data_IF_788765903177
#
_entry.id   IF_788765903177
#
_cell.length_a   1.000
_cell.length_b   1.000
_cell.length_c   1.000
_cell.angle_alpha   90.00
_cell.angle_beta   90.00
_cell.angle_gamma   90.00
#
_symmetry.space_group_name_H-M   'P 1'
#
loop_
_entity.id
_entity.type
_entity.pdbx_description
1 polymer ?
#
# COMPACT_ATOMS: atom_id res chain seq x y z
N UNK A 1 40.86 2.03 -53.18
CA UNK A 1 39.74 2.87 -53.28
C UNK A 1 38.58 2.56 -51.93
N UNK A 2 38.53 3.59 -51.32
CA UNK A 2 38.02 3.89 -50.18
C UNK A 2 36.37 4.06 -50.17
N UNK A 3 35.41 3.44 -50.45
CA UNK A 3 33.89 4.36 -50.32
C UNK A 3 33.69 4.67 -49.46
N UNK A 4 33.70 6.32 -49.22
CA UNK A 4 33.35 6.78 -48.26
C UNK A 4 31.03 6.85 -48.16
N UNK A 5 30.87 5.70 -47.21
CA UNK A 5 29.48 5.97 -46.78
C UNK A 5 29.07 7.51 -45.72
N UNK A 6 28.39 8.25 -46.94
CA UNK A 6 27.82 9.91 -46.58
C UNK A 6 26.52 9.16 -45.72
N UNK A 7 26.45 8.83 -44.90
CA UNK A 7 25.15 8.87 -43.87
C UNK A 7 24.43 10.42 -43.54
N UNK A 8 23.82 11.09 -44.66
CA UNK A 8 22.82 11.84 -44.46
C UNK A 8 22.17 11.26 -43.42
N UNK A 9 22.05 12.20 -42.46
CA UNK A 9 20.55 11.55 -41.43
C UNK A 9 19.63 12.70 -41.80
N UNK A 10 19.08 12.47 -42.53
CA UNK A 10 17.66 13.10 -42.37
C UNK A 10 16.89 13.80 -41.11
N UNK A 11 17.17 14.74 -41.00
CA UNK A 11 16.42 15.33 -40.11
C UNK A 11 14.86 15.14 -40.12
N UNK A 12 14.37 14.54 -39.45
CA UNK A 12 12.66 14.41 -39.65
C UNK A 12 12.28 15.70 -38.85
N UNK A 13 11.03 16.16 -39.49
CA UNK A 13 10.53 17.61 -38.80
C UNK A 13 9.66 17.00 -38.13
N UNK A 14 9.76 17.55 -36.31
CA UNK A 14 8.96 17.41 -35.56
C UNK A 14 7.61 17.61 -35.78
N UNK A 15 6.77 16.84 -35.93
CA UNK A 15 5.11 17.16 -36.24
C UNK A 15 4.58 17.16 -34.75
N UNK A 16 4.09 18.14 -34.36
CA UNK A 16 3.14 18.64 -33.39
C UNK A 16 1.82 17.70 -33.21
N UNK A 17 2.26 16.86 -32.14
CA UNK A 17 0.82 15.65 -32.28
C UNK A 17 -0.37 16.40 -31.72
N UNK A 18 -1.59 15.49 -32.91
CA UNK A 18 -3.11 16.15 -32.39
C UNK A 18 -3.43 15.07 -31.14
N UNK A 19 -3.51 15.44 -30.32
CA UNK A 19 -3.83 15.26 -28.65
C UNK A 19 -5.28 15.64 -29.01
N UNK A 20 -6.29 13.93 -28.96
CA UNK A 20 -7.14 13.89 -29.10
C UNK A 20 -7.91 13.93 -27.71
N UNK A 21 -8.65 15.02 -27.20
CA UNK A 21 -9.44 15.07 -25.68
C UNK A 21 -10.52 14.42 -25.75
N UNK A 22 -10.03 12.97 -25.20
CA UNK A 22 -11.22 11.88 -24.65
C UNK A 22 -11.92 12.61 -23.53
N UNK A 23 -13.37 12.86 -23.88
CA UNK A 23 -14.02 13.33 -22.37
C UNK A 23 -14.81 12.41 -22.25
N UNK A 24 -14.27 11.38 -22.00
CA UNK A 24 -15.09 9.73 -20.84
C UNK A 24 -14.49 9.94 -19.52
N UNK A 25 -15.39 10.72 -18.93
CA UNK A 25 -15.36 10.51 -16.87
C UNK A 25 -14.78 12.00 -16.53
N UNK A 26 -15.01 11.81 -15.22
CA UNK A 26 -15.65 12.79 -14.22
C UNK A 26 -13.62 13.45 -14.01
N UNK A 27 -12.69 12.79 -14.47
CA UNK A 27 -10.58 12.66 -13.83
C UNK A 27 -10.65 12.39 -15.36
N UNK A 28 -10.18 13.53 -16.28
CA UNK A 28 -8.89 13.44 -17.22
C UNK A 28 -7.40 13.80 -17.19
N UNK A 29 -6.84 13.02 -16.66
CA UNK A 29 -5.12 13.22 -15.85
C UNK A 29 -4.90 14.87 -17.30
N UNK A 30 -5.49 15.11 -18.41
CA UNK A 30 -4.91 15.85 -19.57
C UNK A 30 -6.01 16.83 -19.60
N UNK A 31 -7.21 17.26 -19.27
CA UNK A 31 -7.45 18.26 -19.70
C UNK A 31 -9.12 18.81 -18.68
N UNK A 32 -9.94 19.27 -18.51
CA UNK A 32 -10.82 19.94 -17.99
C UNK A 32 -11.91 19.39 -18.73
N UNK A 33 -13.30 18.67 -17.70
CA UNK A 33 -14.47 18.46 -18.24
C UNK A 33 -15.15 19.84 -18.52
N UNK A 34 -15.98 19.93 -19.83
CA UNK A 34 -16.53 21.16 -20.27
C UNK A 34 -17.04 21.65 -19.53
N UNK A 35 -17.33 21.09 -18.55
CA UNK A 35 -18.26 22.32 -17.37
C UNK A 35 -17.28 22.36 -16.22
N UNK A 36 -15.93 22.30 -16.21
CA UNK A 36 -15.34 22.92 -14.87
C UNK A 36 -15.45 24.07 -14.42
N UNK A 37 -16.40 24.51 -13.43
CA UNK A 37 -16.40 25.68 -12.69
C UNK A 37 -14.74 25.87 -12.11
N UNK A 38 -14.51 27.66 -13.03
CA UNK A 38 -12.91 27.66 -12.51
C UNK A 38 -12.64 28.06 -10.69
N UNK A 39 -11.86 27.14 -10.50
CA UNK A 39 -11.32 27.30 -8.60
C UNK A 39 -11.12 29.05 -8.63
N UNK A 40 -11.27 30.08 -8.19
CA UNK A 40 -10.65 31.46 -7.93
C UNK A 40 -9.66 31.21 -6.89
N UNK A 41 -9.84 30.82 -5.50
CA UNK A 41 -9.00 30.35 -4.53
C UNK A 41 -9.32 28.90 -4.09
N UNK A 42 -8.14 28.80 -3.56
CA UNK A 42 -7.86 27.37 -2.76
C UNK A 42 -7.36 27.13 -1.47
N UNK A 43 -8.28 27.29 -0.36
CA UNK A 43 -8.66 27.21 0.67
C UNK A 43 -8.10 28.84 1.65
N UNK A 44 -9.36 29.73 0.50
CA UNK A 44 -9.62 31.02 0.65
C UNK A 44 -8.47 31.84 -0.29
N UNK A 45 -7.08 31.14 -0.32
CA UNK A 45 -6.10 31.71 -0.96
C UNK A 45 -6.03 31.99 -2.71
N UNK A 46 -6.54 33.18 -3.34
CA UNK A 46 -6.31 33.47 -4.69
C UNK A 46 -5.35 32.55 -5.29
N UNK A 47 -5.55 32.18 -6.36
CA UNK A 47 -5.14 31.34 -7.16
C UNK A 47 -3.92 32.05 -7.96
N UNK A 48 -4.26 33.62 -8.04
CA UNK A 48 -3.80 34.18 -8.96
C UNK A 48 -2.40 34.59 -7.89
N UNK A 49 -2.70 35.24 -6.33
CA UNK A 49 -1.27 35.15 -5.57
C UNK A 49 -0.27 34.06 -5.63
N UNK A 50 -0.79 32.91 -6.07
CA UNK A 50 -0.06 31.69 -5.78
C UNK A 50 0.95 32.04 -6.88
N UNK A 51 0.09 31.53 -8.35
CA UNK A 51 0.99 31.94 -9.53
C UNK A 51 1.31 32.95 -9.60
N UNK A 52 1.70 34.07 -9.28
CA UNK A 52 2.27 35.27 -9.18
C UNK A 52 4.07 35.05 -7.92
N UNK A 53 3.80 34.24 -7.20
CA UNK A 53 4.69 33.81 -6.04
C UNK A 53 5.58 32.81 -6.25
N UNK A 54 4.70 31.61 -6.94
CA UNK A 54 5.90 30.47 -7.22
C UNK A 54 5.73 30.01 -9.24
N UNK A 55 4.99 30.97 -10.13
CA UNK A 55 5.01 30.66 -11.10
C UNK A 55 3.93 29.66 -11.41
N UNK A 56 4.19 29.01 -13.12
CA UNK A 56 3.59 27.73 -13.33
C UNK A 56 4.58 26.82 -14.34
N UNK A 57 4.18 25.84 -14.40
CA UNK A 57 3.22 25.14 -13.51
C UNK A 57 3.18 25.12 -12.31
N UNK A 58 2.06 24.78 -11.66
CA UNK A 58 2.07 24.98 -10.20
C UNK A 58 0.42 23.79 -10.01
N UNK A 59 1.38 22.78 -8.70
CA UNK A 59 0.86 21.85 -8.27
C UNK A 59 0.37 22.60 -6.58
N UNK A 60 -1.50 22.23 -6.18
CA UNK A 60 -1.99 22.99 -4.88
C UNK A 60 -2.45 21.91 -4.14
N UNK A 61 -1.88 21.84 -3.31
CA UNK A 61 -2.44 20.94 -2.88
C UNK A 61 -3.28 22.11 -1.59
N UNK A 62 -4.60 21.18 -1.03
CA UNK A 62 -5.39 22.07 0.10
C UNK A 62 -5.56 20.84 1.35
N UNK A 63 -4.66 21.63 2.55
CA UNK A 63 -4.95 20.94 3.52
C UNK A 63 -6.25 20.32 4.44
N UNK A 64 -7.10 21.59 3.82
CA UNK A 64 -8.11 21.29 4.67
C UNK A 64 -9.02 20.00 4.14
N UNK A 65 -8.86 20.41 2.86
CA UNK A 65 -9.67 18.95 2.18
C UNK A 65 -8.59 17.70 2.24
N UNK A 66 -7.41 17.50 2.51
CA UNK A 66 -6.62 16.62 3.22
C UNK A 66 -7.47 16.30 4.48
N UNK A 67 -7.78 16.92 5.61
CA UNK A 67 -7.86 16.70 6.98
C UNK A 67 -9.59 16.13 6.94
N UNK A 68 -10.25 17.21 6.07
CA UNK A 68 -11.88 16.67 5.90
C UNK A 68 -11.90 15.33 5.12
N UNK A 69 -11.00 14.49 4.32
CA UNK A 69 -11.40 13.52 3.71
C UNK A 69 -10.88 12.24 4.58
N UNK A 70 -9.91 12.30 5.67
CA UNK A 70 -9.64 12.00 6.66
C UNK A 70 -10.68 11.20 7.22
N UNK A 71 -11.29 12.48 8.12
CA UNK A 71 -12.90 12.70 9.24
C UNK A 71 -13.59 11.86 8.38
N UNK A 72 -14.16 12.15 7.03
CA UNK A 72 -14.87 11.70 6.58
C UNK A 72 -15.23 9.91 6.65
N UNK A 73 -13.71 9.64 5.91
CA UNK A 73 -13.48 8.11 5.96
C UNK A 73 -13.51 7.67 6.81
N UNK A 74 -12.97 8.15 7.82
CA UNK A 74 -12.71 7.51 9.79
C UNK A 74 -13.95 7.55 10.85
N UNK A 75 -14.57 8.54 10.31
CA UNK A 75 -16.33 8.27 10.22
C UNK A 75 -17.32 7.58 9.39
N UNK A 76 -17.06 7.18 8.24
CA UNK A 76 -17.67 6.17 7.98
C UNK A 76 -17.42 4.56 8.13
N UNK A 77 -16.09 4.35 8.44
CA UNK A 77 -16.13 3.35 9.37
C UNK A 77 -16.46 3.26 10.98
N UNK A 78 -16.23 3.90 11.65
CA UNK A 78 -16.21 4.39 12.81
C UNK A 78 -17.65 3.97 13.33
N UNK A 79 -18.48 4.55 12.61
CA UNK A 79 -19.65 4.48 12.46
C UNK A 79 -20.44 2.76 12.56
N UNK A 80 -19.71 2.17 12.25
CA UNK A 80 -20.10 0.82 11.57
C UNK A 80 -19.11 -0.16 12.65
N UNK A 81 -17.95 -0.06 12.97
CA UNK A 81 -17.23 -0.84 13.22
C UNK A 81 -16.07 -0.09 13.94
N UNK A 82 -15.85 0.25 15.48
CA UNK A 82 -15.18 1.18 16.35
C UNK A 82 -13.85 1.00 16.01
N UNK A 83 -12.96 -0.31 16.30
CA UNK A 83 -11.75 -0.59 16.20
C UNK A 83 -10.97 -0.85 14.53
N UNK A 84 -11.63 0.62 14.32
CA UNK A 84 -10.91 0.98 12.52
C UNK A 84 -9.57 2.03 12.83
N UNK A 85 -8.49 1.58 12.37
CA UNK A 85 -7.36 2.61 12.11
C UNK A 85 -7.17 2.88 10.67
N UNK A 86 -7.43 4.27 10.15
CA UNK A 86 -7.00 4.79 9.00
C UNK A 86 -5.65 4.74 8.40
N UNK A 87 -4.87 4.61 7.59
CA UNK A 87 -3.18 4.59 7.20
C UNK A 87 -3.44 4.84 5.92
N UNK A 88 -2.15 6.20 5.74
CA UNK A 88 -2.11 7.21 5.09
C UNK A 88 -0.71 6.14 4.10
N UNK A 89 -0.96 5.52 2.95
CA UNK A 89 0.17 5.21 1.87
C UNK A 89 0.95 6.28 1.35
N UNK A 90 2.04 6.12 1.66
CA UNK A 90 3.02 6.86 1.52
C UNK A 90 3.47 7.21 0.05
N UNK A 91 3.04 6.00 -1.23
CA UNK A 91 3.53 5.41 -1.96
C UNK A 91 2.58 6.68 -3.09
N UNK A 92 1.99 6.67 -2.64
CA UNK A 92 0.78 7.78 -3.46
C UNK A 92 1.06 9.12 -3.68
N UNK A 93 1.74 9.45 -2.49
CA UNK A 93 1.99 10.64 -2.05
C UNK A 93 3.35 11.05 -1.25
N UNK A 94 4.20 11.12 -1.03
CA UNK A 94 5.13 10.92 0.22
C UNK A 94 5.56 12.77 0.56
N UNK A 95 5.21 13.48 -0.25
CA UNK A 95 5.48 14.68 0.37
C UNK A 95 5.50 15.07 2.28
N UNK A 96 6.73 15.43 2.47
CA UNK A 96 6.32 15.15 4.00
C UNK A 96 5.08 16.03 4.67
N UNK A 97 4.75 17.31 3.96
CA UNK A 97 3.99 18.41 4.47
C UNK A 97 2.60 17.21 4.59
N UNK A 98 2.12 16.87 3.41
CA UNK A 98 1.46 16.27 3.31
C UNK A 98 0.84 14.75 4.02
N UNK A 99 1.79 13.78 4.21
CA UNK A 99 2.44 12.86 5.61
C UNK A 99 2.59 13.44 7.01
N UNK A 100 2.38 14.81 6.85
CA UNK A 100 2.17 15.50 8.62
C UNK A 100 0.95 15.60 8.72
N UNK A 101 0.11 15.73 7.87
CA UNK A 101 -1.49 16.49 7.69
C UNK A 101 -2.11 15.56 8.41
N UNK A 102 -1.99 13.82 7.62
CA UNK A 102 -2.51 12.82 7.37
C UNK A 102 -2.12 12.19 9.55
N UNK A 103 -0.66 12.46 9.53
CA UNK A 103 -0.48 12.01 11.14
C UNK A 103 -1.10 12.70 12.27
N UNK A 104 -0.91 14.11 11.90
CA UNK A 104 -1.66 14.63 13.22
C UNK A 104 -3.34 14.42 13.35
N UNK A 105 -3.78 13.93 11.86
CA UNK A 105 -4.87 13.46 11.88
C UNK A 105 -5.37 11.92 12.74
N UNK A 106 -4.00 11.18 12.77
CA UNK A 106 -4.15 9.85 13.75
C UNK A 106 -4.08 9.10 12.60
N UNK A 107 -3.71 9.43 11.64
CA UNK A 107 -3.44 8.02 10.55
C UNK A 107 -2.32 7.50 10.90
N UNK A 108 -2.09 5.78 10.69
CA UNK A 108 -0.46 5.57 10.97
C UNK A 108 -0.09 5.71 9.23
N UNK A 109 1.47 5.32 9.40
CA UNK A 109 2.51 5.19 7.96
C UNK A 109 2.14 4.08 7.44
N UNK A 110 1.69 3.91 5.92
CA UNK A 110 1.90 2.63 4.97
C UNK A 110 2.61 2.82 4.34
N UNK A 111 3.72 2.16 4.33
CA UNK A 111 5.43 2.65 3.57
C UNK A 111 5.48 1.10 2.82
N UNK A 112 6.06 1.08 1.98
CA UNK A 112 6.79 0.08 0.71
C UNK A 112 8.30 -0.24 0.49
N UNK A 113 8.63 0.52 0.80
CA UNK A 113 9.89 0.99 0.78
C UNK A 113 11.10 1.36 1.89
N UNK A 114 12.39 1.48 1.71
CA UNK A 114 12.89 1.76 3.32
C UNK A 114 13.05 3.39 3.05
N UNK A 115 12.87 3.57 2.17
CA UNK A 115 12.72 4.92 1.69
C UNK A 115 11.59 6.04 2.50
N UNK A 116 10.42 5.47 1.79
CA UNK A 116 8.89 5.85 2.97
C UNK A 116 9.33 5.97 4.13
N UNK A 117 10.08 4.71 4.39
CA UNK A 117 10.13 4.31 6.17
C UNK A 117 10.94 5.24 6.56
N UNK A 118 11.82 5.91 6.10
CA UNK A 118 13.30 7.16 6.27
C UNK A 118 12.02 8.20 6.89
N UNK A 119 10.95 8.55 5.33
CA UNK A 119 10.35 9.81 5.21
C UNK A 119 9.51 10.02 7.22
N UNK A 120 8.82 8.56 7.17
CA UNK A 120 8.20 8.39 8.67
C UNK A 120 8.46 8.71 9.86
N UNK A 121 10.36 8.27 10.34
CA UNK A 121 10.81 8.50 11.41
C UNK A 121 11.31 9.99 10.92
N UNK A 122 11.86 10.64 9.73
CA UNK A 122 11.95 12.05 10.01
C UNK A 122 10.84 12.52 10.53
N UNK A 123 9.42 12.41 10.22
CA UNK A 123 7.83 12.67 11.10
C UNK A 123 7.77 12.64 12.46
N UNK A 124 8.97 12.12 12.79
CA UNK A 124 8.84 10.90 14.42
C UNK A 124 7.51 9.88 14.44
N UNK A 125 6.92 9.11 13.45
CA UNK A 125 6.16 8.57 13.65
C UNK A 125 6.73 7.16 14.38
N UNK A 126 6.02 6.99 15.29
CA UNK A 126 6.73 5.78 16.33
C UNK A 126 6.20 4.66 15.53
N UNK A 127 6.82 3.33 15.53
CA UNK A 127 7.21 2.48 15.00
C UNK A 127 5.96 1.67 15.03
N UNK A 128 5.44 1.46 16.24
CA UNK A 128 4.08 0.47 15.99
C UNK A 128 3.17 1.58 15.16
N UNK A 129 2.74 2.41 14.55
CA UNK A 129 2.46 3.38 14.02
C UNK A 129 2.87 3.33 12.08
N UNK A 130 3.57 2.30 12.28
CA UNK A 130 3.95 1.96 10.81
C UNK A 130 3.69 0.93 10.22
N UNK A 131 2.93 0.50 9.41
CA UNK A 131 2.72 -0.87 8.69
C UNK A 131 4.13 -0.92 7.58
N UNK A 132 4.32 -1.67 7.54
CA UNK A 132 5.80 -2.25 6.55
C UNK A 132 5.34 -3.27 5.42
N UNK A 133 4.60 -2.61 4.57
CA UNK A 133 3.96 -3.52 3.15
C UNK A 133 5.99 -3.18 2.31
N UNK A 134 5.03 -3.76 0.90
CA UNK A 134 6.27 -4.07 -0.57
C UNK A 134 6.37 -5.14 -0.71
N UNK A 135 6.92 -5.47 -2.11
CA UNK A 135 7.10 -6.84 -2.44
C UNK A 135 8.58 -7.39 -2.25
N UNK A 136 9.42 -6.04 -1.61
CA UNK A 136 10.77 -6.73 -1.31
C UNK A 136 11.25 -5.65 0.04
N UNK A 137 11.77 -6.44 1.18
CA UNK A 137 12.32 -5.86 2.28
C UNK A 137 13.64 -6.70 2.35
N UNK A 138 14.79 -5.51 2.63
CA UNK A 138 15.84 -6.07 2.90
C UNK A 138 16.27 -6.46 4.48
N UNK A 139 17.03 -7.48 5.15
CA UNK A 139 17.30 -8.06 5.97
C UNK A 139 17.34 -6.75 7.20
N UNK A 140 18.38 -5.64 6.95
CA UNK A 140 18.47 -4.41 7.74
C UNK A 140 17.49 -3.54 7.53
N UNK A 141 16.44 -3.37 6.86
CA UNK A 141 15.27 -3.31 7.32
C UNK A 141 14.04 -3.92 7.89
N UNK A 142 13.77 -5.38 7.56
CA UNK A 142 13.39 -5.99 8.64
C UNK A 142 13.85 -5.44 10.36
N UNK A 143 15.21 -6.04 9.77
CA UNK A 143 15.67 -5.94 11.51
C UNK A 143 15.38 -4.34 12.17
N UNK A 144 15.80 -3.40 11.69
CA UNK A 144 15.01 -2.17 12.15
C UNK A 144 13.74 -2.18 12.29
N UNK A 145 12.89 -2.49 11.56
CA UNK A 145 11.26 -2.63 11.63
C UNK A 145 10.99 -3.45 12.81
N UNK A 146 11.39 -4.57 13.16
CA UNK A 146 11.31 -5.00 14.56
C UNK A 146 11.35 -4.48 15.45
N UNK A 147 13.04 -4.09 15.75
CA UNK A 147 13.42 -3.53 16.33
C UNK A 147 12.80 -2.37 17.14
N UNK A 148 12.08 -1.30 16.36
CA UNK A 148 10.90 -0.55 16.21
C UNK A 148 9.54 -1.06 16.39
N UNK A 149 9.19 -2.19 16.39
CA UNK A 149 7.95 -2.46 17.02
C UNK A 149 7.21 -2.58 15.47
N UNK A 150 7.24 -2.28 14.18
CA UNK A 150 6.60 -1.66 12.94
C UNK A 150 6.16 -3.31 12.84
N UNK A 151 4.41 -2.88 12.05
CA UNK A 151 3.58 -4.17 11.72
C UNK A 151 3.94 -4.06 10.25
N UNK A 152 4.39 -5.64 10.23
CA UNK A 152 5.40 -5.95 8.86
C UNK A 152 4.37 -6.92 8.41
N UNK A 153 3.83 -6.62 7.05
CA UNK A 153 3.35 -7.94 6.23
C UNK A 153 4.33 -8.57 5.17
N UNK A 154 4.61 -9.42 5.53
CA UNK A 154 5.03 -10.51 4.53
C UNK A 154 4.50 -10.79 3.49
N UNK A 155 5.47 -10.51 2.02
CA UNK A 155 5.44 -10.29 0.78
C UNK A 155 5.46 -11.88 0.20
N UNK A 156 6.83 -12.28 0.80
CA UNK A 156 6.86 -14.04 -0.57
C UNK A 156 7.95 -14.73 0.98
N UNK A 157 8.14 -16.10 0.56
CA UNK A 157 8.54 -16.77 1.47
C UNK A 157 9.89 -16.47 1.68
N UNK A 158 10.78 -15.46 0.70
CA UNK A 158 12.32 -15.49 1.37
C UNK A 158 12.16 -14.47 2.58
N UNK A 159 11.52 -13.56 2.68
CA UNK A 159 11.04 -12.61 3.78
C UNK A 159 10.56 -13.40 4.84
N UNK A 160 9.42 -14.95 4.85
CA UNK A 160 9.74 -15.81 5.88
C UNK A 160 11.03 -16.14 6.64
N UNK A 161 11.94 -16.44 5.71
CA UNK A 161 12.99 -16.89 6.47
C UNK A 161 14.02 -15.57 6.83
N UNK A 162 14.29 -14.82 6.46
CA UNK A 162 14.82 -13.35 6.61
C UNK A 162 14.30 -13.03 8.31
N UNK A 163 12.95 -12.97 8.52
CA UNK A 163 12.13 -13.03 9.87
C UNK A 163 12.60 -13.46 10.72
N UNK A 164 12.73 -15.07 10.22
CA UNK A 164 12.65 -16.32 11.51
C UNK A 164 14.13 -16.39 11.70
N UNK A 165 15.70 -15.54 10.92
CA UNK A 165 16.79 -15.25 10.83
C UNK A 165 16.92 -14.58 12.04
N UNK A 166 16.03 -13.12 11.89
CA UNK A 166 16.01 -12.21 12.61
C UNK A 166 15.84 -12.50 14.11
N UNK A 167 14.47 -13.58 14.07
CA UNK A 167 13.83 -14.13 15.05
C UNK A 167 14.49 -14.36 16.00
N UNK A 168 15.58 -15.29 15.50
CA UNK A 168 16.25 -16.22 15.73
C UNK A 168 17.49 -15.33 16.73
N UNK A 169 18.35 -14.50 16.39
CA UNK A 169 19.05 -13.26 16.09
C UNK A 169 18.67 -12.72 17.78
N UNK A 170 17.62 -12.06 17.67
CA UNK A 170 16.92 -11.15 18.83
C UNK A 170 16.08 -12.33 20.06
N UNK A 171 16.55 -13.41 19.61
CA UNK A 171 15.65 -14.42 20.81
C UNK A 171 14.22 -13.91 21.22
N UNK A 172 13.19 -13.50 19.86
CA UNK A 172 11.87 -13.38 20.17
C UNK A 172 11.03 -13.95 18.94
N UNK A 173 9.47 -13.75 19.23
CA UNK A 173 9.04 -13.96 18.45
C UNK A 173 8.39 -13.50 17.75
N UNK A 174 8.77 -12.91 16.31
CA UNK A 174 8.04 -11.71 15.86
C UNK A 174 6.36 -11.86 15.33
N UNK A 175 5.48 -10.78 15.93
CA UNK A 175 4.12 -10.77 14.77
C UNK A 175 4.07 -9.96 13.37
N UNK A 176 3.64 -11.04 12.68
CA UNK A 176 3.39 -10.61 11.20
C UNK A 176 2.21 -10.72 10.82
N UNK A 177 1.65 -9.86 9.59
CA UNK A 177 0.73 -10.18 8.34
C UNK A 177 1.29 -10.84 7.66
N UNK A 178 0.53 -11.31 6.77
CA UNK A 178 0.93 -11.65 5.46
C UNK A 178 -0.02 -11.58 4.54
N UNK A 179 0.40 -10.67 3.00
CA UNK A 179 -0.05 -10.25 2.10
C UNK A 179 -1.10 -11.58 0.91
N UNK A 180 -1.69 -11.52 1.06
CA UNK A 180 -2.51 -12.07 0.07
C UNK A 180 -3.22 -11.63 -1.50
N UNK A 181 -2.79 -12.27 -2.50
CA UNK A 181 -3.78 -11.80 -3.79
C UNK A 181 -4.78 -12.71 -3.71
N UNK A 182 -5.79 -12.17 -4.48
CA UNK A 182 -6.78 -13.68 -5.04
C UNK A 182 -7.47 -12.74 -6.01
N UNK A 183 -8.58 -13.68 -6.84
CA UNK A 183 -9.35 -12.83 -7.56
C UNK A 183 -10.46 -11.82 -6.79
N UNK A 184 -10.58 -11.06 -7.52
CA UNK A 184 -11.71 -9.93 -6.81
C UNK A 184 -12.37 -9.32 -7.80
N UNK A 185 -12.39 -10.15 -8.96
CA UNK A 185 -13.26 -9.25 -10.14
C UNK A 185 -12.26 -9.24 -11.47
N UNK A 186 -12.99 -8.71 -12.65
CA UNK A 186 -12.55 -8.69 -13.68
C UNK A 186 -10.73 -8.30 -13.98
N UNK A 187 -10.19 -7.51 -13.66
CA UNK A 187 -9.26 -7.47 -13.10
C UNK A 187 -8.27 -8.57 -12.06
N UNK A 188 -7.07 -9.21 -12.88
CA UNK A 188 -6.70 -9.92 -12.54
C UNK A 188 -5.54 -8.98 -11.08
N UNK A 189 -5.38 -8.91 -10.29
CA UNK A 189 -4.08 -8.32 -9.39
C UNK A 189 -3.52 -9.38 -8.85
N UNK A 190 -2.97 -10.29 -9.84
CA UNK A 190 -2.04 -11.49 -9.34
C UNK A 190 -1.09 -11.67 -8.68
N UNK A 191 -0.13 -9.87 -8.67
CA UNK A 191 1.62 -9.96 -8.31
C UNK A 191 1.40 -9.90 -6.80
N UNK A 192 2.37 -9.91 -6.38
CA UNK A 192 2.90 -9.58 -4.72
C UNK A 192 1.86 -10.58 -4.01
N UNK A 193 2.19 -11.31 -2.73
CA UNK A 193 1.81 -12.02 -2.14
C UNK A 193 1.77 -13.09 -2.53
N UNK A 194 1.26 -13.97 -1.28
CA UNK A 194 0.24 -15.18 -1.33
C UNK A 194 -0.96 -15.70 -2.02
N UNK A 195 -1.00 -16.30 -3.10
CA UNK A 195 -2.14 -16.62 -3.77
C UNK A 195 -3.22 -17.35 -3.17
N UNK A 196 -4.71 -16.88 -3.08
CA UNK A 196 -5.36 -17.50 -1.90
C UNK A 196 -5.98 -18.51 -3.17
N UNK A 197 -6.30 -18.89 -4.59
CA UNK A 197 -7.09 -20.01 -4.93
C UNK A 197 -6.29 -20.68 -5.01
N UNK A 198 -4.90 -21.20 -5.13
CA UNK A 198 -3.70 -21.99 -5.64
C UNK A 198 -3.43 -22.52 -4.19
N UNK A 199 -3.81 -21.83 -2.47
CA UNK A 199 -3.48 -22.35 -1.46
C UNK A 199 -2.00 -22.07 -1.50
N UNK A 200 -1.47 -21.26 -2.12
CA UNK A 200 -0.10 -21.10 -1.57
C UNK A 200 -0.25 -20.18 -0.09
N UNK A 201 -1.25 -19.38 0.28
CA UNK A 201 -1.32 -18.26 0.85
C UNK A 201 -2.04 -19.30 2.09
N UNK A 202 -2.06 -20.43 2.12
CA UNK A 202 -2.42 -21.47 3.35
C UNK A 202 -1.18 -22.08 3.71
N UNK A 203 -0.10 -22.45 2.69
CA UNK A 203 1.48 -23.21 2.82
C UNK A 203 2.19 -21.96 3.67
N UNK A 204 1.91 -20.94 2.98
CA UNK A 204 2.70 -19.85 3.86
C UNK A 204 2.33 -19.88 5.45
N UNK A 205 1.14 -19.65 5.33
CA UNK A 205 0.18 -19.75 6.99
C UNK A 205 1.06 -21.05 7.80
N UNK A 206 1.16 -22.52 7.49
CA UNK A 206 1.61 -23.19 7.78
C UNK A 206 2.96 -23.66 8.17
N UNK A 207 3.64 -23.15 7.19
CA UNK A 207 4.89 -22.68 7.05
C UNK A 207 5.38 -21.63 8.78
N UNK A 208 4.92 -20.63 8.71
CA UNK A 208 4.78 -19.86 9.72
C UNK A 208 4.82 -20.45 11.02
N UNK A 209 3.29 -21.45 11.06
CA UNK A 209 3.46 -22.07 12.33
C UNK A 209 4.61 -23.16 12.58
N UNK A 210 4.58 -24.03 11.62
CA UNK A 210 5.70 -25.11 11.79
C UNK A 210 6.99 -24.64 12.69
N UNK A 211 7.47 -23.00 12.22
CA UNK A 211 8.70 -22.33 12.15
C UNK A 211 8.75 -22.09 13.52
N UNK A 212 7.38 -21.79 14.49
CA UNK A 212 7.15 -21.39 15.47
C UNK A 212 8.02 -19.78 15.87
N UNK A 213 8.70 -18.81 15.43
CA UNK A 213 9.59 -18.17 15.87
C UNK A 213 8.37 -16.84 14.87
N UNK A 214 7.86 -16.95 13.92
CA UNK A 214 6.60 -15.93 13.38
C UNK A 214 5.15 -16.05 14.51
N UNK A 215 4.89 -14.79 14.79
CA UNK A 215 2.74 -15.31 15.18
C UNK A 215 2.60 -14.44 13.94
N UNK A 216 1.55 -15.86 13.28
CA UNK A 216 0.43 -14.34 12.56
C UNK A 216 -0.34 -13.79 12.91
N UNK A 217 -0.52 -12.65 12.88
CA UNK A 217 -1.46 -11.36 13.59
C UNK A 217 -2.64 -11.00 12.78
N UNK A 218 -2.00 -11.28 11.02
CA UNK A 218 -3.17 -10.02 10.45
C UNK A 218 -3.40 -10.42 9.19
N UNK A 219 -4.36 -10.52 7.83
CA UNK A 219 -4.07 -10.53 6.44
C UNK A 219 -4.15 -9.01 5.95
N UNK A 220 -3.65 -9.04 4.56
CA UNK A 220 -3.07 -7.51 4.12
C UNK A 220 -3.48 -7.82 2.54
N UNK A 221 -4.30 -7.43 1.84
CA UNK A 221 -4.67 -7.21 0.50
C UNK A 221 -4.66 -6.17 -0.11
N UNK A 222 -4.12 -5.89 -1.50
CA UNK A 222 -4.24 -4.79 -2.08
C UNK A 222 -5.24 -4.90 -3.44
N UNK A 223 -6.48 -3.77 -3.34
CA UNK A 223 -7.19 -4.13 -4.04
C UNK A 223 -6.90 -3.82 -5.82
N UNK A 224 -6.11 -3.42 -5.84
CA UNK A 224 -5.56 -2.77 -7.32
C UNK A 224 -5.52 -1.12 -7.06
N UNK A 225 -5.64 -0.82 -8.37
CA UNK A 225 -5.62 0.94 -8.39
C UNK A 225 -6.85 1.16 -9.18
N UNK A 226 -7.52 2.57 -9.09
CA UNK A 226 -8.68 2.90 -9.78
C UNK A 226 -9.82 2.37 -9.69
N UNK A 227 -9.84 1.56 -8.41
CA UNK A 227 -11.01 0.84 -8.15
C UNK A 227 -12.45 1.68 -7.44
N UNK A 228 -13.20 1.72 -8.02
CA UNK A 228 -14.80 1.80 -7.32
C UNK A 228 -15.81 1.31 -7.30
N UNK A 229 -15.70 0.35 -7.60
CA UNK A 229 -16.35 -1.10 -7.55
C UNK A 229 -16.33 -1.29 -5.87
N UNK A 230 -17.79 -1.17 -5.16
CA UNK A 230 -17.45 -1.23 -4.02
C UNK A 230 -17.88 -3.19 -3.29
N UNK A 231 -18.47 -4.03 -4.64
CA UNK A 231 -18.24 -5.19 -4.74
C UNK A 231 -16.94 -6.12 -4.72
N UNK A 232 -15.80 -5.28 -4.84
CA UNK A 232 -14.38 -5.89 -5.06
C UNK A 232 -13.97 -5.95 -3.42
N UNK A 233 -14.39 -4.76 -2.78
CA UNK A 233 -13.70 -4.52 -1.31
C UNK A 233 -14.75 -5.58 -0.61
N UNK A 234 -16.24 -5.96 -0.91
CA UNK A 234 -17.29 -7.08 -0.12
C UNK A 234 -16.08 -8.43 -0.44
N UNK A 235 -16.11 -9.01 -2.08
CA UNK A 235 -15.47 -10.00 -2.00
C UNK A 235 -13.93 -10.09 -1.12
N UNK A 236 -13.21 -9.45 -1.62
CA UNK A 236 -11.91 -9.45 -0.64
C UNK A 236 -11.97 -9.53 0.86
N UNK A 237 -12.93 -8.91 1.40
CA UNK A 237 -13.53 -9.07 2.92
C UNK A 237 -14.01 -10.68 3.35
N UNK A 238 -14.93 -10.84 2.17
CA UNK A 238 -15.94 -12.46 2.15
C UNK A 238 -14.19 -13.28 2.21
N UNK A 239 -13.30 -13.26 1.45
CA UNK A 239 -12.10 -14.60 0.80
C UNK A 239 -11.72 -14.10 2.21
N UNK A 240 -11.25 -13.05 2.65
CA UNK A 240 -10.31 -12.88 4.04
C UNK A 240 -11.31 -13.83 5.55
N UNK A 241 -12.48 -13.34 5.85
CA UNK A 241 -13.18 -14.13 6.84
C UNK A 241 -13.16 -15.78 6.53
N UNK A 242 -13.39 -16.35 5.31
CA UNK A 242 -13.23 -17.14 4.88
C UNK A 242 -11.78 -18.10 5.07
N UNK A 243 -10.83 -17.52 4.87
CA UNK A 243 -9.49 -17.84 4.86
C UNK A 243 -8.76 -18.35 5.98
N UNK A 244 -9.58 -16.67 7.17
CA UNK A 244 -9.95 -16.82 8.54
C UNK A 244 -10.28 -18.57 9.41
N UNK A 245 -11.22 -18.95 8.93
CA UNK A 245 -12.01 -19.97 9.24
C UNK A 245 -10.90 -21.22 8.95
N UNK A 246 -10.54 -20.81 7.79
CA UNK A 246 -10.07 -22.52 7.23
C UNK A 246 -8.67 -22.49 7.91
N UNK A 247 -7.90 -21.55 8.46
CA UNK A 247 -6.74 -21.34 9.25
C UNK A 247 -6.95 -21.72 10.72
N UNK A 248 -7.88 -21.04 11.48
CA UNK A 248 -8.59 -21.48 12.63
C UNK A 248 -8.89 -23.53 12.91
N UNK A 249 -9.72 -23.66 11.77
CA UNK A 249 -10.04 -25.07 11.87
C UNK A 249 -8.69 -25.66 11.86
N UNK A 250 -7.98 -25.48 11.02
CA UNK A 250 -6.85 -26.47 10.89
C UNK A 250 -5.82 -26.18 12.02
N UNK A 251 -5.99 -25.41 12.75
CA UNK A 251 -4.94 -25.34 13.67
C UNK A 251 -5.41 -25.72 15.03
N UNK A 252 -7.09 -25.91 15.28
CA UNK A 252 -7.40 -26.79 15.97
C UNK A 252 -7.80 -28.47 16.01
N UNK A 253 -7.37 -28.65 14.70
CA UNK A 253 -6.81 -30.15 14.19
C UNK A 253 -5.23 -30.18 14.94
N UNK A 254 -4.49 -29.65 14.55
CA UNK A 254 -3.11 -29.91 14.82
C UNK A 254 -3.04 -29.96 16.33
N UNK A 255 -3.66 -29.24 17.15
CA UNK A 255 -3.58 -28.91 18.77
C UNK A 255 -4.09 -30.11 19.05
N UNK A 256 -5.08 -30.95 18.42
CA UNK A 256 -6.08 -32.28 18.83
C UNK A 256 -5.17 -33.40 18.68
N UNK A 257 -4.59 -33.36 17.55
CA UNK A 257 -3.53 -34.64 17.21
C UNK A 257 -2.45 -34.43 17.85
N UNK A 258 -1.47 -33.50 18.26
CA UNK A 258 -0.46 -33.52 19.21
C UNK A 258 -0.70 -34.15 20.53
N UNK A 259 -2.05 -33.47 21.20
CA UNK A 259 -2.30 -33.86 22.45
C UNK A 259 -2.80 -35.68 22.40
N UNK A 260 -3.75 -35.94 21.51
CA UNK A 260 -3.65 -37.05 21.49
C UNK A 260 -2.42 -38.14 21.17
N UNK A 261 -1.40 -37.41 20.56
CA UNK A 261 0.03 -38.62 20.72
C UNK A 261 1.10 -38.60 21.93
N UNK A 262 0.51 -37.50 22.65
CA UNK A 262 1.26 -37.26 23.75
C UNK A 262 0.99 -37.54 25.01
N UNK A 263 -0.47 -37.63 24.97
CA UNK A 263 -1.35 -37.98 26.10
C UNK A 263 -1.87 -39.54 26.39
#
# INVERSE_FOLDING_TARGET
>A
MATKHNNTIQKQFYEKPIIIRHTVGLSNKFGRAPNAIPFPRVDGVPIRSLLQQYGSPLFIVSEQTLRRKYRDMKRAFSLRYPKVQISYSYKTNYLSAICATFQDEGAYAEVVSGFEYEIAKSLNVKGENIIFNGPHKTKEELTRAVSENAIINIDSYDEIYLLEEIAKEKNTTIPVGIRLNMEIGAMHWDRFGFNFESAQAFEAVKRIHAGGLLKLRGLHCHAGTYNDNVEIYRTMAEKFVQFYHIIKERSEEHTSELQSRFG
#
